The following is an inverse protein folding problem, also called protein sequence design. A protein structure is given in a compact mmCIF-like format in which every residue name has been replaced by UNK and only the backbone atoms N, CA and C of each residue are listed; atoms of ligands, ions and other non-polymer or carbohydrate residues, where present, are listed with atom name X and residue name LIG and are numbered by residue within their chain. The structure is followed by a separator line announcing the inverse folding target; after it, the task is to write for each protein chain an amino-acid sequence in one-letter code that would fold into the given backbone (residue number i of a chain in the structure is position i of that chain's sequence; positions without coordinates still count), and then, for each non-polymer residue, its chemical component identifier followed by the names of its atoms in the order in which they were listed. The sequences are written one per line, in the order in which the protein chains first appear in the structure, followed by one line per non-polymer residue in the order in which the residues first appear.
data_IF_041100469369
#
_entry.id   IF_041100469369
#
_cell.length_a   1.000
_cell.length_b   1.000
_cell.length_c   1.000
_cell.angle_alpha   90.00
_cell.angle_beta   90.00
_cell.angle_gamma   90.00
#
_symmetry.space_group_name_H-M   'P 1'
#
loop_
_entity.id
_entity.type
_entity.pdbx_description
1 polymer ?
#
# COMPACT_ATOMS: atom_id res chain seq x y z
N UNK A 1 0.68 26.10 -28.71
CA UNK A 1 1.46 27.27 -27.75
C UNK A 1 1.16 25.81 -26.32
N UNK A 2 2.62 25.32 -26.57
CA UNK A 2 3.16 24.64 -25.27
C UNK A 2 3.34 25.23 -24.11
N UNK A 3 2.66 25.33 -23.14
CA UNK A 3 2.52 26.07 -21.98
C UNK A 3 3.72 25.40 -20.98
N UNK A 4 5.10 25.77 -20.99
CA UNK A 4 5.97 25.39 -20.23
C UNK A 4 5.53 25.47 -18.82
N UNK A 5 5.96 24.31 -18.23
CA UNK A 5 5.28 24.29 -16.51
C UNK A 5 7.04 24.70 -16.03
N UNK A 6 6.74 25.00 -14.99
CA UNK A 6 7.98 24.66 -13.71
C UNK A 6 7.46 24.55 -12.85
N UNK A 7 7.98 23.18 -12.01
CA UNK A 7 8.01 22.79 -10.60
C UNK A 7 9.01 22.38 -10.30
N UNK A 8 9.37 22.42 -8.32
CA UNK A 8 10.26 21.93 -8.01
C UNK A 8 10.53 20.52 -8.10
N UNK A 9 9.71 19.78 -7.95
CA UNK A 9 10.19 18.38 -8.54
C UNK A 9 8.91 18.00 -9.77
N UNK A 10 10.27 17.34 -10.43
CA UNK A 10 9.34 16.63 -11.55
C UNK A 10 9.64 15.24 -11.38
N UNK A 11 8.31 14.35 -10.54
CA UNK A 11 8.51 12.59 -10.45
C UNK A 11 8.24 12.14 -11.87
N UNK A 12 9.09 10.97 -12.41
CA UNK A 12 8.76 10.09 -13.42
C UNK A 12 8.24 9.09 -13.01
N UNK A 13 7.02 8.11 -13.27
CA UNK A 13 6.15 7.09 -12.79
C UNK A 13 5.58 7.01 -11.45
N UNK A 14 4.37 6.37 -10.93
CA UNK A 14 3.51 6.37 -9.92
C UNK A 14 3.73 5.43 -9.24
N UNK A 15 4.78 4.69 -8.91
CA UNK A 15 5.14 3.91 -8.32
C UNK A 15 5.12 3.94 -6.89
N UNK A 16 4.76 3.31 -6.30
CA UNK A 16 5.11 3.47 -4.75
C UNK A 16 6.12 4.25 -4.07
N UNK A 17 7.37 4.45 -4.73
CA UNK A 17 8.58 5.28 -3.98
C UNK A 17 7.93 6.67 -4.72
N UNK A 18 7.49 6.85 -6.07
CA UNK A 18 6.99 7.86 -7.00
C UNK A 18 6.11 8.36 -6.05
N UNK A 19 5.09 7.98 -5.52
CA UNK A 19 3.88 8.79 -4.62
C UNK A 19 4.18 9.34 -3.43
N UNK A 20 5.73 8.20 -2.74
CA UNK A 20 5.70 8.73 -1.45
C UNK A 20 6.46 10.21 -1.38
N UNK A 21 7.55 9.95 -2.27
CA UNK A 21 8.43 11.58 -2.90
C UNK A 21 7.43 12.39 -2.84
N UNK A 22 6.53 12.15 -4.00
CA UNK A 22 5.03 13.24 -4.48
C UNK A 22 4.48 13.99 -2.85
N UNK A 23 4.04 13.09 -2.06
CA UNK A 23 3.62 13.36 -0.50
C UNK A 23 4.64 13.56 -0.05
N UNK A 24 5.95 13.75 0.29
CA UNK A 24 7.02 13.94 1.19
C UNK A 24 7.11 15.55 0.40
N UNK A 25 7.29 15.76 -0.52
CA UNK A 25 7.87 16.71 -1.40
C UNK A 25 6.86 17.85 -1.31
N UNK A 26 5.09 17.61 -1.37
CA UNK A 26 4.10 18.52 -1.35
C UNK A 26 4.33 19.08 0.21
N UNK A 27 4.44 17.64 1.51
CA UNK A 27 4.08 18.18 2.59
C UNK A 27 5.19 18.98 3.10
N UNK A 28 6.18 19.43 2.28
CA UNK A 28 7.55 20.56 2.63
C UNK A 28 6.97 21.71 1.65
N UNK A 29 5.79 21.41 1.50
CA UNK A 29 5.32 22.68 0.44
C UNK A 29 5.66 23.49 -0.79
N UNK A 30 6.49 22.32 -1.51
CA UNK A 30 6.86 22.49 -2.96
C UNK A 30 6.29 21.88 -3.98
N UNK A 31 6.24 22.89 -4.93
CA UNK A 31 5.71 21.80 -6.32
C UNK A 31 5.77 20.79 -6.54
N UNK A 32 4.70 19.88 -7.14
CA UNK A 32 5.54 18.42 -7.74
C UNK A 32 4.14 18.16 -8.86
N UNK A 33 4.86 17.73 -10.16
CA UNK A 33 4.13 17.33 -10.91
C UNK A 33 4.57 15.65 -11.28
N UNK A 34 3.86 14.87 -11.28
CA UNK A 34 3.73 13.29 -11.21
C UNK A 34 3.15 12.97 -12.42
N UNK A 35 4.28 12.45 -13.39
CA UNK A 35 3.51 11.41 -14.58
C UNK A 35 4.09 10.25 -14.80
N UNK A 36 3.08 9.84 -15.81
CA UNK A 36 3.09 8.60 -15.82
C UNK A 36 2.84 8.46 -17.03
N UNK A 37 3.38 7.04 -17.69
CA UNK A 37 3.74 6.55 -19.07
C UNK A 37 2.67 5.92 -19.42
N UNK A 38 1.80 4.68 -18.61
CA UNK A 38 0.47 4.15 -18.47
C UNK A 38 -0.57 5.25 -18.58
N UNK A 39 -1.99 4.58 -18.91
CA UNK A 39 -2.57 5.08 -19.12
C UNK A 39 -3.39 5.05 -17.65
N UNK A 40 -3.11 3.99 -17.02
CA UNK A 40 -3.44 3.52 -15.88
C UNK A 40 -1.82 4.18 -14.96
N UNK A 41 -2.36 4.66 -13.18
CA UNK A 41 -0.83 4.63 -12.66
C UNK A 41 -0.88 3.33 -11.65
N UNK A 42 0.21 3.11 -11.14
CA UNK A 42 0.58 2.38 -9.61
C UNK A 42 1.42 1.23 -10.33
N UNK A 43 1.75 0.83 -11.55
CA UNK A 43 2.71 -0.05 -12.05
C UNK A 43 2.62 -1.34 -11.54
N UNK A 44 3.15 -1.77 -10.84
CA UNK A 44 3.76 -3.23 -10.25
C UNK A 44 2.74 -2.92 -8.64
N UNK A 45 2.89 -1.87 -8.26
CA UNK A 45 2.27 -1.42 -7.06
C UNK A 45 0.85 -1.88 -6.99
N UNK A 46 0.63 -1.28 -8.32
CA UNK A 46 -1.40 -1.64 -8.38
C UNK A 46 -1.63 -3.31 -8.33
N UNK A 47 -0.49 -3.94 -9.10
CA UNK A 47 -0.80 -5.54 -9.29
C UNK A 47 -0.32 -6.31 -7.39
N UNK A 48 0.59 -5.43 -6.46
CA UNK A 48 1.17 -5.90 -5.32
C UNK A 48 -0.04 -6.12 -4.04
N UNK A 49 0.59 -6.51 -3.27
CA UNK A 49 -0.26 -6.36 -1.66
C UNK A 49 -0.04 -5.35 -1.11
N UNK A 50 0.91 -4.71 -1.48
CA UNK A 50 1.57 -3.25 -0.69
C UNK A 50 2.22 -3.53 0.29
N UNK A 51 2.56 -4.81 0.60
CA UNK A 51 2.52 -5.39 2.28
C UNK A 51 4.22 -4.69 1.91
N UNK A 52 5.09 -3.97 2.97
CA UNK A 52 5.78 -3.94 3.65
C UNK A 52 6.50 -4.27 4.71
N UNK A 53 7.76 -4.69 5.18
CA UNK A 53 8.40 -5.22 6.26
C UNK A 53 9.23 -3.98 6.97
N UNK A 54 8.35 -3.79 7.95
CA UNK A 54 9.37 -2.71 9.19
C UNK A 54 9.26 -3.21 10.33
N UNK A 55 10.38 -3.89 11.12
CA UNK A 55 10.26 -4.44 12.30
C UNK A 55 10.27 -3.10 13.49
N UNK A 56 9.85 -3.65 14.27
CA UNK A 56 9.56 -2.36 15.59
C UNK A 56 8.75 -1.37 15.15
N UNK A 57 7.95 -1.58 13.99
CA UNK A 57 6.73 -0.12 13.36
C UNK A 57 6.46 -0.06 15.09
N UNK A 58 5.66 1.26 15.29
CA UNK A 58 4.33 1.54 16.13
C UNK A 58 3.47 0.49 16.03
N UNK A 59 2.76 0.07 15.04
CA UNK A 59 2.14 -1.07 14.77
C UNK A 59 2.43 -2.26 15.82
N UNK A 60 3.23 -2.22 15.70
CA UNK A 60 3.88 -3.72 16.30
C UNK A 60 4.53 -3.35 18.10
N UNK A 61 4.86 -2.30 18.23
CA UNK A 61 5.18 -1.67 19.80
C UNK A 61 3.34 -1.96 20.10
N UNK A 62 2.44 -1.52 19.61
CA UNK A 62 0.92 -0.65 19.73
C UNK A 62 -0.04 -2.22 20.32
N UNK A 63 0.41 -3.34 19.49
CA UNK A 63 0.38 -4.68 19.89
C UNK A 63 0.73 -5.78 20.19
N UNK A 64 1.57 -5.09 21.33
CA UNK A 64 2.65 -5.29 22.23
C UNK A 64 3.71 -6.66 21.49
N UNK A 65 3.70 -6.55 20.43
CA UNK A 65 4.89 -7.32 20.15
C UNK A 65 6.65 -6.91 20.38
N UNK A 66 7.06 -8.00 20.81
CA UNK A 66 8.64 -7.82 21.15
C UNK A 66 8.97 -7.94 20.51
N UNK A 67 9.56 -6.87 19.92
CA UNK A 67 10.86 -7.12 18.97
C UNK A 67 12.07 -6.25 18.79
N UNK A 68 13.05 -6.59 18.66
CA UNK A 68 14.72 -5.75 18.49
C UNK A 68 14.69 -5.34 17.31
N UNK A 69 15.84 -4.30 17.15
CA UNK A 69 16.29 -4.10 15.45
C UNK A 69 17.49 -4.89 15.74
N UNK A 70 18.21 -5.96 16.95
CA UNK A 70 19.34 -6.50 16.81
C UNK A 70 18.61 -7.93 16.02
N UNK A 71 17.38 -8.23 16.63
CA UNK A 71 17.17 -9.31 15.83
C UNK A 71 16.53 -9.38 13.96
N UNK A 72 16.45 -8.14 14.11
CA UNK A 72 16.18 -8.08 12.75
C UNK A 72 17.48 -7.78 11.86
N UNK A 73 18.60 -7.36 13.00
CA UNK A 73 19.95 -7.68 12.14
C UNK A 73 20.13 -8.79 11.61
N UNK A 74 20.12 -9.60 13.09
CA UNK A 74 20.36 -11.05 12.66
C UNK A 74 19.74 -11.53 12.03
N UNK A 75 18.54 -11.86 11.38
CA UNK A 75 17.53 -12.01 10.47
C UNK A 75 18.19 -11.76 9.47
N UNK A 76 18.15 -10.21 8.84
CA UNK A 76 18.80 -9.94 7.58
C UNK A 76 20.10 -10.12 6.87
N UNK A 77 21.01 -10.70 8.30
CA UNK A 77 22.41 -10.98 8.07
C UNK A 77 22.43 -12.35 7.25
N UNK A 78 21.64 -13.23 7.97
CA UNK A 78 21.14 -14.46 7.27
C UNK A 78 20.75 -14.61 6.34
N UNK A 79 19.60 -13.73 5.68
CA UNK A 79 18.89 -13.49 4.61
C UNK A 79 19.79 -12.93 3.31
N UNK A 80 20.68 -11.96 3.40
CA UNK A 80 21.47 -11.25 2.73
C UNK A 80 22.13 -11.93 2.41
N UNK A 81 23.10 -12.57 3.38
CA UNK A 81 24.77 -13.26 2.98
C UNK A 81 25.29 -12.18 2.55
N UNK A 82 26.31 -12.20 1.76
CA UNK A 82 27.39 -11.78 0.81
C UNK A 82 27.17 -9.92 0.68
N UNK A 83 25.37 -10.00 0.30
CA UNK A 83 24.37 -9.09 -0.15
C UNK A 83 24.59 -7.66 1.45
N UNK A 84 24.39 -8.08 2.37
CA UNK A 84 24.72 -7.70 3.51
C UNK A 84 25.44 -5.89 3.91
N UNK A 85 24.59 -5.07 3.48
CA UNK A 85 25.41 -4.03 3.68
C UNK A 85 25.04 -3.10 4.53
N UNK A 86 25.78 -2.74 5.80
CA UNK A 86 25.64 -2.58 7.03
C UNK A 86 25.02 -1.15 7.05
N UNK A 87 25.40 -0.51 6.71
CA UNK A 87 25.18 0.91 6.58
C UNK A 87 23.71 1.09 5.70
N UNK A 88 23.35 0.80 5.19
CA UNK A 88 21.79 0.42 4.40
C UNK A 88 21.19 0.19 4.70
N UNK A 89 21.37 -1.00 5.74
CA UNK A 89 20.33 -1.99 6.75
C UNK A 89 20.29 -1.66 7.93
N UNK A 90 20.95 -0.89 8.31
CA UNK A 90 20.91 0.14 10.06
C UNK A 90 20.03 1.46 9.39
N UNK A 91 20.53 2.08 8.11
CA UNK A 91 19.73 3.59 8.25
C UNK A 91 17.98 2.97 8.10
N UNK A 92 17.86 1.00 7.24
CA UNK A 92 16.84 0.83 6.76
C UNK A 92 15.91 0.52 8.13
N UNK A 93 16.49 0.18 9.14
CA UNK A 93 15.69 -0.09 10.32
C UNK A 93 15.67 0.71 11.47
N UNK A 94 16.55 1.77 11.31
CA UNK A 94 16.45 2.91 12.20
C UNK A 94 15.53 4.15 11.45
N UNK A 95 15.21 3.90 10.71
CA UNK A 95 13.85 5.16 9.39
C UNK A 95 12.72 4.89 9.23
N UNK A 96 12.91 3.19 9.38
CA UNK A 96 11.49 2.59 8.76
C UNK A 96 10.17 2.97 9.38
N UNK A 97 10.38 2.84 11.11
CA UNK A 97 9.29 3.34 11.77
C UNK A 97 8.85 4.37 11.51
N UNK A 98 9.78 5.82 11.62
CA UNK A 98 9.65 7.09 11.47
C UNK A 98 9.17 7.13 10.07
N UNK A 99 9.76 6.53 8.59
CA UNK A 99 8.98 6.53 7.54
C UNK A 99 7.12 6.61 7.45
N UNK A 100 7.29 5.34 8.20
CA UNK A 100 5.87 4.79 7.98
C UNK A 100 4.81 6.10 9.11
N UNK A 101 5.40 6.31 10.22
CA UNK A 101 4.64 7.41 10.55
C UNK A 101 4.57 8.65 10.24
N UNK A 102 5.40 8.92 9.65
CA UNK A 102 5.37 10.11 8.27
C UNK A 102 4.37 10.11 7.45
N UNK A 103 4.20 8.60 6.32
CA UNK A 103 3.57 8.70 5.46
C UNK A 103 2.10 8.65 6.43
N UNK A 104 1.88 8.16 6.80
CA UNK A 104 0.91 8.50 7.78
C UNK A 104 -0.28 9.40 8.05
N UNK A 105 1.27 10.46 8.62
CA UNK A 105 0.44 11.72 8.98
C UNK A 105 -0.12 12.84 7.83
N UNK A 106 0.82 12.54 7.02
CA UNK A 106 0.94 13.74 5.75
C UNK A 106 0.12 12.83 4.69
N UNK A 107 -0.79 12.23 4.80
CA UNK A 107 -1.76 11.16 3.61
C UNK A 107 -2.49 10.45 4.21
N UNK A 108 -3.92 10.08 3.55
CA UNK A 108 -4.76 9.01 3.99
C UNK A 108 -4.31 7.61 3.82
N UNK A 109 -2.96 7.36 3.28
CA UNK A 109 -2.35 6.02 3.48
C UNK A 109 -2.60 5.70 5.36
N UNK A 110 -2.92 4.32 5.59
CA UNK A 110 -2.81 3.81 7.27
C UNK A 110 -2.65 2.22 6.77
N UNK A 111 -1.52 1.88 7.75
CA UNK A 111 -1.34 0.34 7.54
C UNK A 111 -1.82 0.08 8.82
N UNK A 112 -1.82 -1.43 8.85
CA UNK A 112 -2.47 -2.11 10.00
C UNK A 112 -1.48 -3.83 10.09
N UNK A 113 -0.96 -4.24 11.21
CA UNK A 113 -0.10 -5.65 10.83
C UNK A 113 -0.72 -6.76 10.21
N UNK A 114 -0.07 -7.14 9.10
CA UNK A 114 -0.31 -8.13 7.92
C UNK A 114 -0.80 -9.36 8.74
N UNK A 115 -0.20 -10.23 9.52
CA UNK A 115 -0.18 -11.04 10.46
C UNK A 115 0.55 -11.84 9.82
N UNK A 116 1.64 -12.19 8.68
CA UNK A 116 2.43 -12.63 7.88
C UNK A 116 3.91 -12.59 8.58
N UNK A 117 4.44 -13.82 8.51
CA UNK A 117 6.02 -14.52 9.15
C UNK A 117 6.54 -13.95 8.42
N UNK A 118 7.87 -13.79 8.80
CA UNK A 118 9.16 -13.94 8.03
C UNK A 118 9.12 -15.16 7.35
N UNK A 119 9.52 -15.04 5.65
CA UNK A 119 10.03 -15.32 4.52
C UNK A 119 10.48 -17.03 5.27
N UNK A 120 11.68 -16.99 6.08
CA UNK A 120 12.10 -17.80 7.33
C UNK A 120 12.19 -18.00 8.40
N UNK A 121 11.25 -17.47 8.72
CA UNK A 121 10.67 -17.18 10.57
C UNK A 121 11.44 -18.01 11.66
N UNK A 122 11.56 -19.80 10.97
CA UNK A 122 12.62 -20.10 11.27
C UNK A 122 14.01 -19.81 11.79
N UNK A 123 14.89 -19.08 11.22
CA UNK A 123 16.04 -18.63 11.33
C UNK A 123 16.28 -17.78 12.44
N UNK A 124 17.38 -17.56 12.81
CA UNK A 124 17.77 -16.71 13.85
C UNK A 124 17.57 -15.35 13.76
N UNK A 125 16.79 -14.40 14.57
CA UNK A 125 16.36 -13.48 14.86
C UNK A 125 14.71 -13.68 13.88
N UNK A 126 14.70 -14.68 13.07
CA UNK A 126 13.70 -14.22 12.68
C UNK A 126 12.26 -14.51 12.96
N UNK A 127 10.76 -13.65 13.02
CA UNK A 127 9.58 -13.74 13.80
C UNK A 127 8.62 -14.28 12.89
N UNK A 128 7.87 -14.81 13.61
CA UNK A 128 6.37 -15.23 12.99
C UNK A 128 5.59 -14.27 13.00
N UNK A 129 4.98 -12.75 12.99
CA UNK A 129 4.29 -11.75 13.00
C UNK A 129 5.25 -10.59 13.23
N UNK A 130 4.36 -9.34 13.12
CA UNK A 130 4.99 -7.63 13.69
C UNK A 130 5.65 -7.39 12.88
N UNK A 131 6.25 -7.54 11.86
CA UNK A 131 7.49 -7.16 10.76
C UNK A 131 6.16 -6.21 9.69
N UNK A 132 5.33 -7.15 8.85
CA UNK A 132 4.90 -7.23 8.10
C UNK A 132 3.60 -5.74 8.39
N UNK A 133 3.28 -4.96 7.69
CA UNK A 133 2.64 -4.04 7.46
C UNK A 133 1.53 -4.07 6.58
N UNK A 134 0.24 -4.20 6.09
CA UNK A 134 -0.41 -3.72 5.11
C UNK A 134 -1.28 -2.63 5.13
N UNK A 135 -1.91 -2.34 3.63
CA UNK A 135 -2.27 -1.08 3.66
C UNK A 135 -3.66 -1.15 4.33
N UNK A 136 -4.60 -0.53 5.21
CA UNK A 136 -5.67 -0.44 5.22
C UNK A 136 -6.43 -0.39 4.20
N UNK A 137 -7.90 -1.11 3.85
CA UNK A 137 -8.98 -1.41 2.77
C UNK A 137 -9.39 -0.18 2.52
N UNK A 138 -9.29 0.91 1.04
CA UNK A 138 -9.75 2.31 0.90
C UNK A 138 -10.63 1.93 0.20
N UNK A 139 -11.57 3.04 0.01
CA UNK A 139 -13.10 3.49 -0.37
C UNK A 139 -12.92 4.25 -1.93
N UNK A 140 -12.44 3.25 -2.94
CA UNK A 140 -12.02 3.75 -4.07
C UNK A 140 -13.59 4.73 -4.49
N UNK A 141 -14.54 5.03 -4.36
CA UNK A 141 -15.51 5.92 -4.48
C UNK A 141 -15.18 7.41 -3.92
N UNK A 142 -14.19 7.33 -2.78
CA UNK A 142 -13.60 8.42 -3.18
C UNK A 142 -12.90 9.29 -4.06
N UNK A 143 -12.35 8.93 -4.82
CA UNK A 143 -11.65 9.08 -6.23
C UNK A 143 -12.40 9.84 -7.04
N UNK A 144 -13.88 9.77 -7.31
CA UNK A 144 -14.87 10.73 -7.83
C UNK A 144 -14.19 9.81 -9.59
N UNK A 145 -13.75 11.39 -10.33
CA UNK A 145 -13.44 10.85 -11.78
C UNK A 145 -12.43 9.77 -12.01
N UNK A 146 -11.26 10.06 -11.08
CA UNK A 146 -9.84 9.03 -10.96
C UNK A 146 -10.16 7.93 -10.98
N UNK A 147 -11.20 7.30 -10.30
CA UNK A 147 -11.66 5.77 -9.86
C UNK A 147 -10.82 4.76 -11.18
N UNK A 148 -10.73 5.07 -12.36
CA UNK A 148 -10.08 4.17 -13.50
C UNK A 148 -9.33 4.21 -13.30
N UNK A 149 -8.21 5.59 -13.01
CA UNK A 149 -6.72 5.45 -12.80
C UNK A 149 -5.99 4.53 -12.80
N UNK A 150 -6.46 4.10 -11.10
CA UNK A 150 -5.89 3.17 -10.45
C UNK A 150 -5.88 1.91 -11.22
N UNK A 151 -4.36 1.18 -11.91
CA UNK A 151 -4.24 -0.41 -12.13
C UNK A 151 -5.01 -1.08 -11.79
N UNK A 152 -5.35 -2.03 -12.45
CA UNK A 152 -6.00 -2.86 -12.04
C UNK A 152 -5.56 -4.26 -11.18
N UNK A 153 -6.07 -4.50 -10.34
CA UNK A 153 -5.69 -5.67 -8.72
C UNK A 153 -5.34 -7.41 -9.66
N UNK A 154 -4.38 -7.57 -9.53
CA UNK A 154 -3.89 -9.09 -9.96
C UNK A 154 -5.15 -10.09 -9.08
N UNK A 155 -5.02 -9.82 -8.10
CA UNK A 155 -6.12 -10.43 -7.07
C UNK A 155 -7.65 -10.04 -6.94
N UNK A 156 -8.18 -10.98 -7.50
CA UNK A 156 -9.97 -10.76 -7.74
C UNK A 156 -10.59 -11.63 -7.48
N UNK A 157 -11.79 -11.41 -6.86
CA UNK A 157 -12.77 -12.88 -7.32
C UNK A 157 -14.19 -12.14 -7.61
N UNK A 158 -15.12 -13.22 -8.39
CA UNK A 158 -16.23 -12.39 -8.95
C UNK A 158 -15.76 -11.48 -9.98
N UNK A 159 -15.04 -11.31 -10.45
CA UNK A 159 -14.33 -10.30 -11.75
C UNK A 159 -14.15 -9.07 -11.49
N UNK A 160 -13.70 -9.08 -10.33
CA UNK A 160 -13.40 -7.28 -9.74
C UNK A 160 -13.59 -7.28 -8.52
N UNK A 161 -13.85 -7.99 -7.94
CA UNK A 161 -13.99 -7.64 -6.69
C UNK A 161 -12.73 -8.12 -5.84
N UNK A 162 -11.87 -7.28 -5.35
CA UNK A 162 -11.05 -7.35 -4.06
C UNK A 162 -11.53 -7.87 -3.03
N UNK A 163 -10.52 -8.75 -2.41
CA UNK A 163 -10.49 -9.32 -1.06
C UNK A 163 -9.29 -8.81 -0.25
N UNK A 164 -9.13 -8.93 1.31
CA UNK A 164 -8.30 -9.02 1.70
C UNK A 164 -7.90 -10.38 2.08
N UNK A 165 -6.57 -10.60 2.51
CA UNK A 165 -6.13 -11.62 3.03
C UNK A 165 -6.99 -12.52 4.14
N UNK A 166 -7.47 -11.76 5.26
CA UNK A 166 -8.27 -11.86 6.26
C UNK A 166 -9.06 -12.25 6.05
N UNK A 167 -10.05 -12.32 5.03
CA UNK A 167 -11.35 -12.46 4.16
C UNK A 167 -11.37 -13.59 3.73
N UNK A 168 -10.17 -14.03 2.86
CA UNK A 168 -10.09 -15.24 1.80
C UNK A 168 -10.96 -16.72 2.60
N UNK A 169 -10.77 -16.97 4.47
CA UNK A 169 -11.36 -17.96 5.16
C UNK A 169 -12.84 -18.09 5.23
N UNK A 170 -13.47 -16.48 4.89
CA UNK A 170 -14.76 -16.75 4.79
C UNK A 170 -15.30 -16.72 3.67
N UNK A 171 -14.84 -16.56 2.71
CA UNK A 171 -15.20 -17.04 1.12
C UNK A 171 -15.12 -18.37 0.72
N UNK A 172 -13.95 -18.65 1.22
CA UNK A 172 -13.64 -20.12 1.04
C UNK A 172 -14.53 -20.98 1.84
N UNK A 173 -15.13 -20.87 2.73
CA UNK A 173 -15.94 -21.55 3.45
C UNK A 173 -17.07 -20.67 4.44
N UNK A 174 -18.07 -20.21 3.42
CA UNK A 174 -19.18 -18.98 3.47
C UNK A 174 -20.12 -19.78 4.49
N UNK A 175 -20.19 -21.02 4.49
CA UNK A 175 -21.06 -21.62 5.72
C UNK A 175 -20.53 -22.13 6.84
N UNK A 176 -19.30 -22.17 7.13
CA UNK A 176 -18.96 -22.21 8.26
C UNK A 176 -19.24 -22.03 9.81
N UNK A 177 -19.49 -20.37 9.43
CA UNK A 177 -20.52 -20.11 10.67
C UNK A 177 -21.47 -18.73 9.68
N UNK A 178 -22.51 -18.41 11.08
CA UNK A 178 -23.37 -17.70 10.66
C UNK A 178 -22.64 -15.92 10.09
N UNK A 179 -21.53 -15.64 10.81
CA UNK A 179 -20.70 -14.55 10.69
C UNK A 179 -19.98 -14.67 9.53
N UNK A 180 -19.56 -15.74 8.96
CA UNK A 180 -18.80 -15.95 7.43
C UNK A 180 -20.10 -15.72 6.65
N UNK A 181 -21.09 -16.23 6.54
CA UNK A 181 -22.42 -16.10 5.59
C UNK A 181 -22.78 -14.73 5.55
N UNK A 182 -22.80 -14.07 6.72
CA UNK A 182 -22.92 -12.36 6.39
C UNK A 182 -22.21 -11.41 6.14
N UNK A 183 -20.69 -12.04 6.38
CA UNK A 183 -20.05 -11.10 5.66
C UNK A 183 -19.81 -10.98 4.23
N UNK A 184 -19.81 -12.23 4.12
CA UNK A 184 -20.15 -12.84 2.08
C UNK A 184 -20.87 -12.19 1.61
N UNK A 185 -22.55 -11.96 1.86
CA UNK A 185 -23.36 -11.70 1.44
C UNK A 185 -23.49 -10.40 1.52
N UNK A 186 -22.96 -9.75 2.48
CA UNK A 186 -22.46 -8.19 2.57
C UNK A 186 -21.50 -7.63 1.28
N UNK A 187 -20.44 -8.54 1.42
CA UNK A 187 -19.63 -8.22 0.23
C UNK A 187 -19.95 -8.06 -0.66
N UNK A 188 -20.81 -9.02 -1.11
CA UNK A 188 -21.00 -9.59 -2.75
C UNK A 188 -22.19 -8.17 -3.24
N UNK A 189 -23.02 -8.41 -2.28
CA UNK A 189 -24.30 -7.52 -2.24
C UNK A 189 -23.96 -5.91 -2.67
N UNK A 190 -22.53 -5.45 -1.96
CA UNK A 190 -21.90 -4.24 -1.82
C UNK A 190 -21.32 -4.53 -3.31
N UNK A 191 -20.69 -5.51 -3.79
CA UNK A 191 -20.29 -5.46 -5.33
C UNK A 191 -21.57 -5.35 -5.97
N UNK A 192 -22.30 -5.90 -6.11
CA UNK A 192 -23.46 -6.19 -6.91
C UNK A 192 -23.59 -4.69 -7.23
N UNK A 193 -23.93 -3.68 -6.06
CA UNK A 193 -24.19 -2.15 -6.45
C UNK A 193 -23.16 -1.34 -6.66
N UNK A 194 -21.78 -1.95 -6.57
CA UNK A 194 -20.78 -0.71 -6.96
C UNK A 194 -20.82 -1.19 -8.17
N UNK A 195 -21.15 -2.10 -8.81
CA UNK A 195 -21.35 -2.77 -10.72
C UNK A 195 -22.30 -1.81 -11.36
N UNK A 196 -22.95 -1.63 -10.68
CA UNK A 196 -23.83 -0.28 -11.52
C UNK A 196 -23.51 1.29 -12.30
N UNK A 197 -21.92 1.31 -11.08
CA UNK A 197 -21.94 2.42 -11.56
C UNK A 197 -20.34 2.50 -12.06
N UNK A 198 -19.55 1.42 -11.53
CA UNK A 198 -18.07 1.72 -11.15
C UNK A 198 -17.55 0.22 -12.01
N UNK A 199 -16.63 0.60 -12.91
CA UNK A 199 -15.98 -0.74 -13.97
C UNK A 199 -15.64 -1.85 -12.73
N UNK A 200 -15.51 -1.57 -11.43
CA UNK A 200 -14.65 -2.85 -10.55
C UNK A 200 -15.38 -2.56 -9.32
N UNK A 201 -15.44 -3.73 -8.44
CA UNK A 201 -15.65 -3.17 -6.82
C UNK A 201 -14.80 -2.14 -6.20
N UNK A 202 -14.93 -1.40 -5.44
CA UNK A 202 -15.32 -0.27 -5.11
C UNK A 202 -14.23 -0.38 -3.67
N UNK A 203 -14.41 -1.07 -3.18
CA UNK A 203 -13.35 -1.17 -1.63
C UNK A 203 -11.99 -2.00 -1.88
N UNK A 204 -10.99 -1.12 -2.32
CA UNK A 204 -9.75 -1.64 -2.85
C UNK A 204 -8.87 -1.98 -1.47
N UNK A 205 -8.02 -3.04 -1.84
CA UNK A 205 -7.07 -3.58 -0.84
C UNK A 205 -5.75 -3.77 -1.79
N UNK A 206 -4.59 -3.82 -0.52
CA UNK A 206 -3.27 -3.86 -1.28
C UNK A 206 -2.98 -2.68 -1.83
N UNK A 207 -2.16 -3.36 -3.00
CA UNK A 207 -1.40 -1.70 -3.99
C UNK A 207 -3.00 -0.78 -4.53
N UNK A 208 -3.76 -1.50 -4.33
CA UNK A 208 -4.98 -0.55 -4.87
C UNK A 208 -5.31 0.67 -3.80
N UNK A 209 -5.24 -0.18 -2.49
CA UNK A 209 -5.77 0.70 -1.09
C UNK A 209 -4.73 1.86 -1.62
N UNK A 210 -3.41 1.45 -1.92
CA UNK A 210 -2.12 2.38 -1.05
C UNK A 210 -2.43 3.14 -2.11
N UNK A 211 -2.05 2.85 -3.86
CA UNK A 211 -2.03 4.11 -4.79
C UNK A 211 -3.93 5.28 -4.60
N UNK A 212 -4.34 4.52 -4.31
CA UNK A 212 -6.09 5.49 -4.29
C UNK A 212 -5.81 6.60 -2.85
N UNK A 213 -5.27 5.64 -2.01
CA UNK A 213 -5.26 6.88 -0.35
C UNK A 213 -4.13 7.97 -0.89
N UNK A 214 -3.01 7.57 -1.78
CA UNK A 214 -1.56 8.29 -1.87
C UNK A 214 -2.46 9.20 -2.89
N UNK A 215 -3.31 9.18 -4.15
CA UNK A 215 -3.57 9.64 -5.04
C UNK A 215 -4.53 11.05 -4.69
N UNK A 216 -4.95 10.48 -4.00
CA UNK A 216 -6.78 11.22 -3.26
C UNK A 216 -5.68 12.39 -2.58
N UNK A 217 -4.39 12.17 -1.57
CA UNK A 217 -4.16 12.66 -1.01
C UNK A 217 -3.48 14.09 -1.63
N UNK A 218 -2.43 13.43 -2.80
CA UNK A 218 -1.84 13.96 -3.41
C UNK A 218 -2.77 15.12 -4.52
N UNK A 219 -4.01 14.59 -4.79
CA UNK A 219 -5.21 15.51 -5.15
C UNK A 219 -5.63 16.54 -4.45
N UNK A 220 -5.65 16.19 -3.45
CA UNK A 220 -6.23 17.19 -2.29
C UNK A 220 -5.17 18.20 -2.13
N UNK A 221 -3.55 18.23 -2.11
CA UNK A 221 -2.78 19.23 -2.36
C UNK A 221 -2.64 19.58 -3.27
N UNK A 222 -3.15 19.41 -4.63
CA UNK A 222 -2.86 20.65 -5.61
C UNK A 222 -2.41 20.08 -6.82
N UNK A 223 -1.53 18.51 -6.33
CA UNK A 223 -0.46 18.10 -7.61
C UNK A 223 -1.15 17.93 -8.61
N UNK A 224 -0.46 18.35 -9.65
CA UNK A 224 -0.27 18.19 -11.06
C UNK A 224 -0.37 16.82 -11.44
N UNK A 225 -0.99 15.94 -11.95
CA UNK A 225 -0.67 14.52 -12.79
C UNK A 225 -0.50 14.53 -14.58
N UNK A 226 0.26 14.62 -14.11
CA UNK A 226 0.99 14.64 -16.11
C UNK A 226 1.00 13.56 -16.87
N UNK A 227 0.36 13.21 -17.82
CA UNK A 227 0.43 11.98 -18.80
C UNK A 227 1.56 12.30 -19.70
N UNK A 228 2.61 11.04 -19.74
CA UNK A 228 3.83 11.64 -20.63
C UNK A 228 3.33 10.71 -21.62
N UNK A 229 2.95 10.93 -22.73
CA UNK A 229 2.20 9.86 -23.42
C UNK A 229 3.84 9.92 -24.61
N UNK A 230 4.69 9.30 -24.08
CA UNK A 230 6.38 9.22 -24.93
C UNK A 230 6.13 8.50 -26.55
#
# INVERSE_FOLDING_TARGET
MSTEKTVDFLIIGSGAASVCAALYATAQGKSVMLCEKAAKIGGTTALSNAMIWVPCSDHAKKAGIDDTLDNARIYLRGELGNYYDEVKIDTYLERGPEAVRTIENISEIKFVLAGAPDYHSSREGGVDKGRALSPVPYDGRKLGEDFDLIGDPIRVVLGGMMITSSEIKHFLNPFKSKTALSHVLRRVGRFAKDRLKYSRGTEFSGGNALLAAALNSLRKSGVDLGSIAL
#
